data_IF_283670875433
#
_entry.id   IF_283670875433
#
_cell.length_a   1.000
_cell.length_b   1.000
_cell.length_c   1.000
_cell.angle_alpha   90.00
_cell.angle_beta   90.00
_cell.angle_gamma   90.00
#
_symmetry.space_group_name_H-M   'P 1'
#
loop_
_entity.id
_entity.type
_entity.pdbx_description
1 polymer ?
#
# COMPACT_ATOMS: atom_id res chain seq x y z
N UNK A 1 -5.58 19.36 -7.95
CA UNK A 1 -4.56 18.65 -6.99
C UNK A 1 -3.02 18.31 -7.28
N UNK A 2 -2.51 18.59 -6.79
CA UNK A 2 -0.81 18.33 -6.64
C UNK A 2 -0.86 16.88 -6.57
N UNK A 3 0.11 15.67 -6.94
CA UNK A 3 0.03 14.73 -6.53
C UNK A 3 1.20 15.05 -5.18
N UNK A 4 0.52 14.37 -4.25
CA UNK A 4 1.25 14.34 -2.93
C UNK A 4 1.38 12.89 -1.50
N UNK A 5 1.73 12.68 -0.95
CA UNK A 5 2.14 12.07 0.30
C UNK A 5 0.44 11.99 0.96
N UNK A 6 -0.89 10.74 0.21
CA UNK A 6 -2.46 10.75 0.65
C UNK A 6 -2.24 9.89 1.95
N UNK A 7 -0.77 9.20 2.10
CA UNK A 7 -1.45 7.93 3.03
C UNK A 7 -0.39 8.79 4.39
N UNK A 8 -0.84 7.90 5.58
CA UNK A 8 -0.46 8.03 7.00
C UNK A 8 -0.25 7.14 7.65
N UNK A 9 0.65 6.62 8.20
CA UNK A 9 1.19 5.32 8.82
C UNK A 9 1.03 5.58 10.66
N UNK A 10 0.48 4.88 11.18
CA UNK A 10 0.60 4.99 12.17
C UNK A 10 0.50 3.80 13.44
N UNK A 11 1.35 3.52 14.38
CA UNK A 11 1.11 2.47 14.90
C UNK A 11 1.08 2.64 16.35
N UNK A 12 0.89 1.56 17.51
CA UNK A 12 1.24 1.46 18.71
C UNK A 12 1.70 0.14 19.18
N UNK A 13 2.65 0.54 20.03
CA UNK A 13 3.45 -1.03 21.09
C UNK A 13 3.24 -1.14 21.59
N UNK A 14 2.17 -0.08 23.00
CA UNK A 14 2.16 -0.30 24.21
C UNK A 14 0.61 0.55 24.30
N UNK A 15 -0.35 -0.58 25.22
CA UNK A 15 -0.18 -1.84 25.72
C UNK A 15 -0.16 -3.36 24.42
N UNK A 16 0.92 -4.11 24.77
CA UNK A 16 0.12 -4.78 23.72
C UNK A 16 -1.39 -5.51 23.49
N UNK A 17 -1.77 -5.88 22.45
CA UNK A 17 -0.95 -6.03 20.90
C UNK A 17 -0.21 -4.72 20.14
N UNK A 18 0.42 -5.09 18.90
CA UNK A 18 1.06 -4.17 18.20
C UNK A 18 -0.32 -4.01 17.52
N UNK A 19 -0.59 -2.85 16.52
CA UNK A 19 -1.54 -2.48 15.60
C UNK A 19 -0.87 -1.13 15.16
N UNK A 20 -1.36 -1.41 13.97
CA UNK A 20 -1.04 -0.46 13.00
C UNK A 20 -1.97 -0.10 11.91
N UNK A 21 -2.15 1.21 12.17
CA UNK A 21 -3.86 2.09 11.34
C UNK A 21 -2.86 3.17 9.60
N UNK A 22 -3.46 2.65 8.96
CA UNK A 22 -3.62 3.42 7.57
C UNK A 22 -4.34 4.44 7.36
N UNK A 23 -4.10 5.38 7.37
CA UNK A 23 -4.91 6.63 7.24
C UNK A 23 -4.78 7.20 5.46
N UNK A 24 -6.12 7.43 4.39
CA UNK A 24 -5.70 8.05 3.62
C UNK A 24 -6.46 9.40 3.80
N UNK A 25 -5.98 10.54 3.09
CA UNK A 25 -6.81 11.75 3.09
C UNK A 25 -8.30 11.77 2.31
N UNK A 26 -8.37 10.94 1.48
CA UNK A 26 -9.64 11.26 0.72
C UNK A 26 -10.79 10.65 1.37
N UNK A 27 -10.56 9.85 2.59
CA UNK A 27 -11.75 8.45 2.91
C UNK A 27 -11.55 9.29 4.77
N UNK A 28 -12.42 8.69 5.18
CA UNK A 28 -12.82 8.87 6.76
C UNK A 28 -12.35 7.57 7.45
N UNK A 29 -12.70 6.42 6.95
CA UNK A 29 -11.95 5.15 7.37
C UNK A 29 -10.60 4.94 7.29
N UNK A 30 -10.58 4.31 8.13
CA UNK A 30 -8.74 3.98 8.60
C UNK A 30 -8.73 2.36 8.12
N UNK A 31 -7.31 1.40 8.10
CA UNK A 31 -7.15 0.02 7.67
C UNK A 31 -6.76 0.16 8.90
N UNK A 32 -6.99 -0.93 9.57
CA UNK A 32 -6.08 -1.53 10.90
C UNK A 32 -5.63 -2.91 10.74
N UNK A 33 -4.44 -2.74 11.23
CA UNK A 33 -3.54 -4.35 11.11
C UNK A 33 -3.04 -4.38 12.35
N UNK A 34 -3.60 -5.52 12.94
CA UNK A 34 -3.57 -5.83 14.43
C UNK A 34 -3.47 -7.53 14.19
N UNK A 35 -3.24 -8.25 15.10
CA UNK A 35 -2.59 -9.65 15.02
C UNK A 35 -2.89 -10.52 13.48
N UNK A 36 -2.11 -10.12 12.63
CA UNK A 36 -2.04 -10.70 11.74
C UNK A 36 -3.60 -10.56 10.47
N UNK A 37 -4.60 -9.89 11.11
CA UNK A 37 -5.39 -9.36 10.27
C UNK A 37 -5.57 -7.98 10.36
N UNK A 38 -6.69 -7.53 9.32
CA UNK A 38 -6.87 -6.33 9.00
C UNK A 38 -8.42 -6.19 8.52
N UNK A 39 -8.53 -4.90 9.45
CA UNK A 39 -9.80 -4.45 10.02
C UNK A 39 -10.28 -2.95 9.05
N UNK A 40 -11.34 -2.63 8.56
CA UNK A 40 -11.66 -1.33 8.03
C UNK A 40 -12.71 -1.06 9.42
N UNK A 41 -11.96 0.33 9.65
CA UNK A 41 -12.54 1.03 10.92
C UNK A 41 -13.23 2.35 10.20
N UNK A 42 -14.67 2.09 11.05
CA UNK A 42 -15.26 3.66 10.81
C UNK A 42 -14.77 4.89 10.94
N UNK A 43 -15.58 6.10 10.91
CA UNK A 43 -14.72 6.92 11.20
C UNK A 43 -14.59 7.21 13.10
N UNK A 44 -15.91 6.61 13.86
CA UNK A 44 -16.03 6.82 15.06
C UNK A 44 -15.06 5.82 15.82
N UNK A 45 -14.96 4.95 15.56
CA UNK A 45 -14.14 3.59 15.88
C UNK A 45 -12.48 4.13 15.88
N UNK A 46 -12.10 4.63 14.58
CA UNK A 46 -10.91 5.53 14.37
C UNK A 46 -10.33 6.44 15.66
N UNK A 47 -11.74 7.65 15.67
CA UNK A 47 -11.63 8.52 16.75
C UNK A 47 -11.10 8.03 18.08
N UNK A 48 -12.04 6.96 18.55
CA UNK A 48 -12.12 6.31 19.92
C UNK A 48 -10.35 5.71 19.78
N UNK A 49 -9.66 5.70 19.20
CA UNK A 49 -8.89 5.04 19.25
C UNK A 49 -7.30 5.82 19.22
N UNK A 50 -7.65 6.76 17.87
CA UNK A 50 -6.41 6.92 17.53
C UNK A 50 -5.29 8.02 18.29
N UNK A 51 -5.91 8.42 19.53
CA UNK A 51 -5.15 8.97 20.20
C UNK A 51 -3.87 7.92 21.60
N UNK A 52 -4.16 6.87 20.89
CA UNK A 52 -3.22 5.68 21.44
C UNK A 52 -1.58 5.41 20.36
N UNK A 53 -2.31 5.71 19.32
CA UNK A 53 -1.00 5.63 17.90
C UNK A 53 -0.89 6.60 18.04
N UNK A 54 0.88 6.29 17.64
CA UNK A 54 2.14 7.53 17.25
C UNK A 54 2.35 7.59 15.73
N UNK A 55 2.63 8.47 15.16
CA UNK A 55 2.97 8.67 13.75
C UNK A 55 4.19 8.12 13.25
N UNK A 56 4.24 7.18 12.01
CA UNK A 56 5.19 6.55 12.09
C UNK A 56 5.89 7.44 10.61
N UNK A 57 4.82 7.42 9.77
CA UNK A 57 5.79 7.99 8.50
C UNK A 57 4.53 8.58 7.52
N UNK A 58 4.58 9.45 6.34
CA UNK A 58 3.57 9.49 5.23
C UNK A 58 4.07 9.21 3.64
N UNK A 59 3.28 8.06 3.59
CA UNK A 59 3.85 7.76 2.10
C UNK A 59 2.48 7.62 0.59
N UNK A 60 3.25 8.05 -0.75
CA UNK A 60 2.71 8.29 -1.83
C UNK A 60 1.53 6.81 -1.76
N UNK A 61 1.59 5.94 -1.61
CA UNK A 61 0.97 4.55 -1.93
C UNK A 61 0.82 3.51 -1.05
N UNK A 62 -0.07 2.89 -0.88
CA UNK A 62 -0.06 1.29 -0.09
C UNK A 62 -0.15 0.02 -1.48
N UNK A 63 1.33 -0.14 -1.00
CA UNK A 63 1.36 -1.09 -2.34
C UNK A 63 0.47 -2.60 -2.02
N UNK A 64 0.33 -2.74 -0.61
CA UNK A 64 -0.40 -4.43 -0.01
C UNK A 64 0.45 -4.42 0.97
N UNK A 65 0.52 -5.92 1.25
CA UNK A 65 0.97 -6.85 1.98
C UNK A 65 1.94 -7.95 1.41
N UNK A 66 2.97 -8.19 1.60
CA UNK A 66 3.84 -8.79 1.62
C UNK A 66 4.15 -9.82 2.74
N UNK A 67 3.60 -11.32 2.30
CA UNK A 67 3.85 -12.70 2.77
C UNK A 67 4.94 -13.01 2.24
N UNK A 68 6.05 -13.19 4.03
CA UNK A 68 7.17 -14.40 3.48
C UNK A 68 7.03 -15.51 4.24
N UNK A 69 7.03 -16.58 3.35
CA UNK A 69 6.61 -18.10 4.03
C UNK A 69 8.41 -18.40 4.92
N UNK A 70 8.36 -18.64 6.03
CA UNK A 70 9.71 -18.97 6.71
C UNK A 70 9.22 -20.10 7.27
N UNK A 71 8.65 -21.11 6.31
CA UNK A 71 8.34 -23.05 6.84
C UNK A 71 7.00 -22.75 8.42
N UNK A 72 7.61 -22.41 9.31
CA UNK A 72 6.62 -22.45 10.45
C UNK A 72 5.92 -21.44 11.06
N UNK A 73 6.54 -19.99 10.08
CA UNK A 73 6.14 -18.94 10.52
C UNK A 73 5.85 -18.00 9.20
N UNK A 74 4.44 -17.43 8.91
CA UNK A 74 4.40 -16.19 7.75
C UNK A 74 4.76 -14.84 8.37
N UNK A 75 5.74 -14.53 7.50
CA UNK A 75 6.14 -13.01 8.01
C UNK A 75 4.67 -12.18 7.33
N UNK A 76 4.51 -11.20 7.48
CA UNK A 76 3.45 -10.23 7.16
C UNK A 76 4.20 -8.74 6.93
N UNK A 77 4.46 -7.92 5.69
CA UNK A 77 4.93 -6.47 6.00
C UNK A 77 3.77 -5.88 5.03
N UNK A 78 3.96 -4.48 5.57
CA UNK A 78 2.79 -4.16 4.85
C UNK A 78 4.07 -3.15 4.10
N UNK A 79 3.85 -2.98 2.81
CA UNK A 79 4.92 -2.10 1.66
C UNK A 79 4.16 -1.07 1.29
N UNK A 80 5.07 0.31 1.27
CA UNK A 80 4.52 1.57 0.92
C UNK A 80 5.50 2.62 0.19
N UNK A 81 4.82 2.80 -0.81
CA UNK A 81 5.73 4.39 -1.65
C UNK A 81 6.25 5.33 -0.95
N UNK A 82 7.35 5.35 -0.48
CA UNK A 82 7.72 6.42 0.44
C UNK A 82 8.43 7.64 -0.64
N UNK A 83 9.04 7.18 -1.84
CA UNK A 83 9.58 7.90 -3.14
C UNK A 83 8.95 7.69 -4.29
N UNK A 84 8.87 8.47 -4.95
CA UNK A 84 8.41 8.41 -6.80
C UNK A 84 8.68 9.56 -7.77
N UNK A 85 8.71 9.73 -8.66
CA UNK A 85 9.06 10.33 -9.39
C UNK A 85 7.86 10.66 -10.64
N UNK A 86 7.62 11.61 -11.08
CA UNK A 86 6.76 11.74 -12.44
C UNK A 86 7.66 11.53 -13.51
N UNK A 87 7.25 10.88 -14.38
CA UNK A 87 7.60 10.18 -15.85
C UNK A 87 7.05 10.71 -16.81
N UNK A 88 5.68 11.44 -17.01
CA UNK A 88 5.19 12.42 -17.77
C UNK A 88 3.94 12.02 -17.56
N UNK A 89 3.38 12.95 -18.27
CA UNK A 89 1.50 12.58 -18.51
C UNK A 89 0.71 12.14 -19.64
N UNK A 90 -0.41 11.44 -19.24
CA UNK A 90 -0.77 10.69 -20.93
C UNK A 90 -1.85 11.11 -20.58
N UNK A 91 -2.87 11.93 -21.23
CA UNK A 91 -4.31 12.37 -20.80
C UNK A 91 -4.29 13.21 -19.64
N UNK A 92 -5.29 12.38 -18.73
CA UNK A 92 -5.49 13.16 -16.97
C UNK A 92 -4.50 12.08 -16.08
N UNK A 93 -3.94 11.35 -16.37
CA UNK A 93 -3.17 10.74 -15.71
C UNK A 93 -1.85 11.05 -15.73
N UNK A 94 -0.86 11.15 -14.69
CA UNK A 94 0.37 11.16 -14.44
C UNK A 94 0.66 10.00 -13.94
N UNK A 95 2.06 9.62 -14.89
CA UNK A 95 2.79 8.34 -14.97
C UNK A 95 3.98 8.26 -13.45
N UNK A 96 3.98 7.74 -12.62
CA UNK A 96 4.90 7.88 -11.67
C UNK A 96 5.74 6.37 -11.62
N UNK A 97 7.29 6.58 -11.52
CA UNK A 97 8.02 5.72 -11.34
C UNK A 97 8.44 5.69 -9.72
N UNK A 98 8.66 4.40 -9.43
CA UNK A 98 8.92 4.12 -7.99
C UNK A 98 9.95 4.12 -7.82
N UNK A 99 10.38 4.87 -6.65
CA UNK A 99 12.05 5.42 -6.48
C UNK A 99 12.24 5.17 -4.67
N UNK A 100 11.64 4.62 -4.18
CA UNK A 100 11.60 4.20 -2.41
C UNK A 100 10.18 3.43 -1.83
N UNK A 101 10.59 3.01 -1.46
CA UNK A 101 10.10 1.95 -0.75
C UNK A 101 10.42 1.55 0.83
N UNK A 102 9.35 1.49 1.42
CA UNK A 102 9.36 1.29 2.88
C UNK A 102 8.47 0.16 3.17
N UNK A 103 9.07 -0.87 4.23
CA UNK A 103 8.49 -1.80 4.99
C UNK A 103 8.35 -1.97 6.60
N UNK A 104 7.05 -2.19 6.72
CA UNK A 104 6.69 -2.19 7.96
C UNK A 104 6.34 -3.35 8.34
N UNK A 105 6.97 -3.81 9.81
CA UNK A 105 6.47 -5.52 10.42
C UNK A 105 5.65 -5.17 10.67
N UNK A 106 4.39 -6.28 10.29
CA UNK A 106 2.73 -6.24 11.54
C UNK A 106 3.20 -6.83 12.54
N UNK A 107 4.28 -7.27 12.66
CA UNK A 107 5.11 -8.09 14.07
C UNK A 107 5.88 -7.14 14.92
N UNK A 108 5.74 -7.59 16.45
CA UNK A 108 7.00 -7.32 17.28
C UNK A 108 8.60 -6.96 16.83
N UNK A 109 8.73 -8.56 17.01
CA UNK A 109 10.00 -8.85 16.29
C UNK A 109 10.08 -8.05 14.71
N UNK A 110 11.30 -7.48 14.52
CA UNK A 110 12.14 -6.78 13.63
C UNK A 110 12.99 -7.25 13.24
N UNK A 111 13.72 -8.40 13.79
CA UNK A 111 15.30 -9.28 13.57
C UNK A 111 14.97 -9.69 11.77
N UNK A 112 14.21 -9.76 11.35
CA UNK A 112 14.14 -10.33 10.30
C UNK A 112 14.19 -8.96 8.83
N UNK A 113 14.87 -8.31 8.77
CA UNK A 113 15.37 -7.10 8.17
C UNK A 113 16.12 -7.50 6.95
N UNK A 114 17.31 -8.46 7.32
CA UNK A 114 17.53 -9.21 6.23
C UNK A 114 17.35 -9.42 4.76
N UNK A 115 15.76 -10.69 5.28
CA UNK A 115 15.40 -11.01 4.55
C UNK A 115 14.26 -10.21 3.74
N UNK A 116 13.94 -8.97 4.03
CA UNK A 116 13.29 -7.99 3.04
C UNK A 116 14.27 -6.87 1.86
N UNK A 117 15.32 -7.19 2.19
CA UNK A 117 16.72 -6.16 1.60
C UNK A 117 16.83 -6.67 -0.01
N UNK A 118 16.68 -7.68 -0.28
CA UNK A 118 16.44 -8.19 -1.62
C UNK A 118 15.10 -7.92 -2.12
N UNK A 119 14.04 -7.88 -1.76
CA UNK A 119 12.84 -7.55 -1.91
C UNK A 119 13.01 -5.75 -2.45
N UNK A 120 13.08 -5.20 -1.24
CA UNK A 120 13.54 -3.76 -1.11
C UNK A 120 14.14 -3.19 -2.51
N UNK A 121 15.41 -3.90 -2.47
CA UNK A 121 16.23 -3.66 -3.81
C UNK A 121 15.87 -3.85 -5.00
N UNK A 122 14.75 -4.91 -5.20
CA UNK A 122 13.85 -5.40 -6.25
C UNK A 122 12.92 -3.96 -6.93
N UNK A 123 12.16 -3.26 -5.71
CA UNK A 123 10.80 -2.75 -5.56
C UNK A 123 12.01 -1.25 -6.08
N UNK A 124 12.83 -0.96 -5.49
CA UNK A 124 13.70 0.65 -5.59
C UNK A 124 14.38 0.74 -6.61
N UNK A 125 14.57 -0.98 -7.77
CA UNK A 125 15.16 -0.53 -8.91
C UNK A 125 14.89 0.48 -10.18
N UNK A 126 13.65 1.19 -9.62
CA UNK A 126 12.95 1.90 -10.49
C UNK A 126 12.40 1.01 -11.73
N UNK A 127 12.18 0.11 -11.65
CA UNK A 127 11.10 -0.78 -12.73
C UNK A 127 9.52 -0.94 -12.86
N UNK A 128 9.15 -0.27 -11.63
CA UNK A 128 7.85 -0.26 -11.07
C UNK A 128 7.24 0.88 -11.17
N UNK A 129 6.39 0.84 -12.04
CA UNK A 129 5.39 2.53 -12.43
C UNK A 129 4.11 2.51 -12.02
N UNK A 130 3.02 3.39 -11.68
CA UNK A 130 1.63 3.31 -11.68
C UNK A 130 1.13 4.78 -12.07
N UNK A 131 -0.08 4.81 -12.39
CA UNK A 131 -0.58 6.38 -13.02
C UNK A 131 -1.59 6.71 -11.33
N UNK A 132 -1.56 8.32 -11.77
CA UNK A 132 -2.24 8.85 -10.83
C UNK A 132 -2.95 9.92 -11.44
N UNK A 133 -4.47 9.91 -11.37
CA UNK A 133 -5.20 11.16 -11.64
C UNK A 133 -6.01 11.80 -10.69
N UNK A 134 -5.94 13.24 -10.38
CA UNK A 134 -6.83 14.06 -9.71
C UNK A 134 -8.50 13.75 -10.20
N UNK A 135 -8.88 13.30 -11.18
CA UNK A 135 -10.00 12.99 -11.08
C UNK A 135 -10.68 11.40 -10.63
N UNK A 136 -9.88 10.72 -10.03
CA UNK A 136 -9.85 9.52 -9.49
C UNK A 136 -9.93 8.27 -10.47
N UNK A 137 -9.74 8.90 -11.48
CA UNK A 137 -10.28 7.53 -12.65
C UNK A 137 -8.36 7.81 -13.29
N UNK A 138 -7.77 6.80 -13.16
CA UNK A 138 -6.35 6.65 -13.03
C UNK A 138 -6.07 5.62 -14.43
N UNK A 139 -5.55 5.69 -15.58
CA UNK A 139 -5.14 4.75 -16.96
C UNK A 139 -4.51 3.66 -16.15
N UNK A 140 -5.16 2.73 -16.31
CA UNK A 140 -4.28 1.04 -16.17
C UNK A 140 -3.57 1.03 -17.05
N UNK A 141 -2.36 1.68 -16.46
CA UNK A 141 -1.02 1.14 -17.50
C UNK A 141 -0.75 -0.39 -17.58
N UNK A 142 -1.73 -1.18 -17.27
CA UNK A 142 -1.59 -3.06 -17.78
C UNK A 142 -1.81 -3.23 -18.93
N UNK A 143 -2.95 -2.44 -19.63
CA UNK A 143 -3.41 -2.12 -20.64
C UNK A 143 -2.28 -1.17 -21.71
N UNK A 144 -2.69 -2.49 -23.11
CA UNK A 144 -2.63 -1.28 -24.52
C UNK A 144 -3.23 -0.16 -24.41
N UNK A 145 -3.57 0.51 -25.26
CA UNK A 145 -3.96 1.68 -25.60
C UNK A 145 -4.94 1.25 -26.40
N UNK A 146 -4.96 0.19 -27.24
CA UNK A 146 -6.06 -0.35 -27.58
C UNK A 146 -7.47 -1.24 -26.76
N UNK A 147 -6.75 -1.96 -26.18
CA UNK A 147 -7.39 -2.77 -25.37
C UNK A 147 -7.79 -1.52 -24.20
N UNK A 148 -7.65 -0.54 -23.72
CA UNK A 148 -8.00 0.32 -22.90
C UNK A 148 -9.48 0.95 -23.40
N UNK A 149 -9.32 0.58 -24.48
CA UNK A 149 -10.69 1.46 -25.68
C UNK A 149 -12.23 0.37 -25.38
N UNK A 150 -11.75 -0.83 -25.56
CA UNK A 150 -12.40 -2.24 -25.30
C UNK A 150 -12.65 -2.71 -24.56
N UNK A 151 -11.87 -3.26 -23.55
CA UNK A 151 -12.26 -3.67 -22.29
C UNK A 151 -11.63 -2.81 -21.06
N UNK A 152 -12.86 -3.08 -20.01
CA UNK A 152 -12.53 -2.18 -18.80
C UNK A 152 -11.59 -3.09 -17.65
N UNK A 153 -11.16 -4.40 -17.95
CA UNK A 153 -10.22 -5.38 -17.02
C UNK A 153 -9.32 -5.48 -17.18
N UNK A 154 -8.19 -4.94 -15.70
CA UNK A 154 -6.86 -5.24 -15.91
C UNK A 154 -6.28 -6.19 -15.89
N UNK A 155 -5.11 -6.57 -16.76
CA UNK A 155 -4.34 -7.62 -17.25
C UNK A 155 -3.16 -7.75 -16.46
N UNK A 156 -3.40 -8.88 -15.94
CA UNK A 156 -3.11 -9.52 -14.66
C UNK A 156 -1.13 -9.91 -14.73
N UNK A 157 -1.22 -9.82 -16.02
CA UNK A 157 0.32 -10.26 -16.52
C UNK A 157 1.14 -8.82 -16.33
N UNK A 158 0.73 -8.11 -16.21
CA UNK A 158 1.36 -6.79 -16.12
C UNK A 158 0.48 -5.80 -14.68
N UNK A 159 -0.09 -6.44 -14.07
CA UNK A 159 -0.39 -6.46 -12.37
C UNK A 159 1.02 -6.62 -11.51
N UNK A 160 1.75 -6.09 -11.13
CA UNK A 160 3.24 -6.58 -10.69
C UNK A 160 3.06 -6.15 -9.56
N UNK A 161 1.69 -5.90 -8.84
CA UNK A 161 1.75 -5.88 -6.79
C UNK A 161 0.31 -6.65 -6.96
N UNK A 162 0.17 -7.78 -7.85
CA UNK A 162 -1.33 -8.15 -7.51
C UNK A 162 -1.37 -9.33 -6.51
N UNK A 163 0.12 -10.17 -6.15
CA UNK A 163 0.48 -10.49 -4.98
C UNK A 163 0.10 -10.02 -3.22
N UNK A 164 0.86 -8.75 -3.89
CA UNK A 164 0.40 -8.50 -2.38
C UNK A 164 -1.09 -7.78 -2.12
N UNK A 165 -2.08 -7.39 -2.88
CA UNK A 165 -3.25 -7.28 -2.86
C UNK A 165 -3.87 -8.82 -2.06
N UNK A 166 -3.43 -9.97 -1.95
CA UNK A 166 -4.25 -11.44 -1.31
C UNK A 166 -4.89 -11.13 0.09
N UNK A 167 -3.68 -10.23 0.90
CA UNK A 167 -3.78 -10.21 1.88
C UNK A 167 -5.11 -9.52 2.53
N UNK A 168 -4.93 -8.18 1.93
CA UNK A 168 -6.02 -7.47 1.89
C UNK A 168 -7.49 -7.95 1.49
N UNK A 169 -7.47 -8.33 0.14
CA UNK A 169 -8.72 -9.17 -0.22
C UNK A 169 -8.83 -10.40 0.69
N UNK A 170 -8.30 -10.85 0.87
CA UNK A 170 -8.31 -12.66 1.96
C UNK A 170 -9.48 -11.48 3.33
N UNK A 171 -9.18 -10.94 3.49
CA UNK A 171 -9.66 -9.85 4.72
C UNK A 171 -11.35 -9.03 4.08
N UNK A 172 -11.60 -9.36 3.12
CA UNK A 172 -13.06 -8.30 2.24
C UNK A 172 -12.21 -6.77 2.13
N UNK A 173 -11.23 -6.46 2.84
CA UNK A 173 -10.66 -5.17 1.79
C UNK A 173 -10.92 -4.84 0.84
N UNK A 174 -11.69 -3.96 -0.24
CA UNK A 174 -11.46 -3.52 -1.43
C UNK A 174 -9.92 -3.03 -2.14
N UNK A 175 -8.81 -2.93 -2.37
CA UNK A 175 -7.53 -2.09 -2.76
C UNK A 175 -7.82 -1.39 -3.98
N UNK A 176 -8.98 -1.35 -4.33
CA UNK A 176 -9.29 0.00 -5.52
C UNK A 176 -9.66 1.43 -4.51
N UNK A 177 -9.93 1.29 -3.72
CA UNK A 177 -10.08 1.83 -2.03
C UNK A 177 -9.23 2.54 -1.79
N UNK A 178 -8.35 1.94 -1.89
CA UNK A 178 -7.26 2.22 -0.96
C UNK A 178 -5.52 2.62 -1.37
#
# INVERSE_FOLDING_TARGET
MAFSKGFRIYHKLDPPPFSLIVETRHKEECLMFESGAVAVLSSAEKEAIKGTYSKVLDAYGLLGVLRLNLGDTMLHYLVLVTGCMSVGKIQESEVFRVTSTEFISLRIDSSDEDRISEVRKVLNSGNFYFAWSASGISLDLSLNAHRSMQEQTTDNRFFWNQSLHLHLKHYGVNCDDW
#
